data_IF_121999094283
#
_entry.id   IF_121999094283
#
_cell.length_a   1.000
_cell.length_b   1.000
_cell.length_c   1.000
_cell.angle_alpha   90.00
_cell.angle_beta   90.00
_cell.angle_gamma   90.00
#
_symmetry.space_group_name_H-M   'P 1'
#
loop_
_entity.id
_entity.type
_entity.pdbx_description
1 polymer ?
#
# COMPACT_ATOMS: atom_id res chain seq x y z
N UNK A 1 -1.06 22.31 16.57
CA UNK A 1 0.22 22.19 16.46
C UNK A 1 0.47 20.82 15.74
N UNK A 2 0.20 20.33 14.61
CA UNK A 2 0.04 19.27 13.93
C UNK A 2 1.99 18.35 14.65
N UNK A 3 2.03 17.62 15.09
CA UNK A 3 3.84 16.77 15.83
C UNK A 3 4.37 16.53 14.29
N UNK A 4 5.34 16.96 13.80
CA UNK A 4 6.26 16.36 13.00
C UNK A 4 7.28 16.08 13.71
N UNK A 5 6.76 14.57 14.18
CA UNK A 5 7.66 13.31 14.65
C UNK A 5 8.89 13.73 13.16
N UNK A 6 9.75 13.82 13.68
CA UNK A 6 11.07 13.42 12.25
C UNK A 6 11.25 12.61 11.73
N UNK A 7 11.35 12.56 10.25
CA UNK A 7 10.86 11.46 9.67
C UNK A 7 12.48 10.52 9.72
N UNK A 8 13.23 11.41 10.14
CA UNK A 8 14.51 10.55 9.85
C UNK A 8 14.73 9.76 11.37
N UNK A 9 14.13 10.50 12.40
CA UNK A 9 13.97 9.86 13.96
C UNK A 9 14.35 8.55 14.14
N UNK A 10 14.06 7.52 13.22
CA UNK A 10 14.31 5.62 12.93
C UNK A 10 15.27 5.55 12.35
N UNK A 11 15.98 6.78 11.41
CA UNK A 11 17.11 6.22 10.35
C UNK A 11 18.44 5.41 12.00
N UNK A 12 19.04 4.32 10.90
CA UNK A 12 20.47 4.04 11.62
C UNK A 12 19.90 2.87 12.78
N UNK A 13 18.73 3.02 13.46
CA UNK A 13 18.36 2.35 14.59
C UNK A 13 17.55 1.01 13.96
N UNK A 14 17.76 0.36 15.25
CA UNK A 14 17.41 -0.99 15.09
C UNK A 14 15.97 -1.15 15.83
N UNK A 15 14.91 -2.20 14.72
CA UNK A 15 13.17 -2.56 15.65
C UNK A 15 13.72 -3.54 15.90
N UNK A 16 12.33 -4.49 16.34
CA UNK A 16 12.05 -5.77 16.18
C UNK A 16 13.22 -6.81 17.01
N UNK A 17 13.81 -6.49 18.17
CA UNK A 17 14.65 -6.80 19.29
C UNK A 17 16.03 -7.10 18.15
N UNK A 18 16.55 -5.66 17.41
CA UNK A 18 17.51 -6.27 16.73
C UNK A 18 17.46 -6.60 15.42
N UNK A 19 16.67 -7.05 14.76
CA UNK A 19 16.31 -7.98 14.04
C UNK A 19 16.56 -7.16 12.30
N UNK A 20 15.83 -5.87 12.32
CA UNK A 20 15.85 -5.18 11.18
C UNK A 20 16.25 -3.53 11.75
N UNK A 21 17.51 -3.65 10.60
CA UNK A 21 17.83 -1.83 10.86
C UNK A 21 17.94 -1.05 9.65
N UNK A 22 17.17 -0.13 10.05
CA UNK A 22 16.48 0.75 9.52
C UNK A 22 17.12 1.67 8.69
N UNK A 23 17.36 1.45 7.36
CA UNK A 23 18.53 2.52 6.74
C UNK A 23 18.49 3.85 5.82
N UNK A 24 16.92 3.65 5.08
CA UNK A 24 16.39 4.62 4.29
C UNK A 24 15.25 5.24 4.19
N UNK A 25 14.86 6.37 4.18
CA UNK A 25 13.38 6.83 3.75
C UNK A 25 13.11 6.52 2.16
N UNK A 26 12.17 5.76 2.01
CA UNK A 26 11.42 5.64 0.23
C UNK A 26 10.32 6.65 0.89
N UNK A 27 9.74 6.86 1.53
CA UNK A 27 8.54 7.37 1.37
C UNK A 27 7.93 8.28 2.55
N UNK A 28 7.08 9.46 2.92
CA UNK A 28 6.50 10.00 4.10
C UNK A 28 5.26 10.61 2.98
N UNK A 29 4.36 11.25 4.15
CA UNK A 29 3.04 11.23 3.55
C UNK A 29 1.90 10.73 4.92
N UNK A 30 0.71 11.21 4.56
CA UNK A 30 -0.18 11.37 5.56
C UNK A 30 -0.82 10.21 6.26
N UNK A 31 -0.02 9.08 5.65
CA UNK A 31 -0.34 8.23 6.14
C UNK A 31 0.63 6.95 7.23
N UNK A 32 1.60 7.78 7.16
CA UNK A 32 2.85 7.37 8.10
C UNK A 32 4.44 7.50 7.29
N UNK A 33 5.21 7.24 7.67
CA UNK A 33 6.59 6.97 7.11
C UNK A 33 7.14 5.70 6.07
N UNK A 34 7.58 5.36 5.22
CA UNK A 34 8.19 4.29 5.07
C UNK A 34 9.52 4.50 5.05
N UNK A 35 10.46 2.85 5.39
CA UNK A 35 11.79 3.08 5.80
C UNK A 35 11.55 1.33 4.50
N UNK A 36 13.03 1.62 3.91
CA UNK A 36 13.87 0.55 3.50
C UNK A 36 14.55 0.16 5.15
N UNK A 37 14.69 -1.11 5.27
CA UNK A 37 15.74 -1.98 6.23
C UNK A 37 16.16 -3.37 5.77
N UNK A 38 16.95 -3.46 6.42
CA UNK A 38 17.40 -4.93 6.42
C UNK A 38 17.41 -5.79 7.41
N UNK A 39 17.24 -6.97 7.43
CA UNK A 39 17.23 -8.12 7.97
C UNK A 39 18.73 -8.38 8.44
N UNK A 40 19.06 -8.21 9.85
CA UNK A 40 20.41 -7.73 10.23
C UNK A 40 21.32 -9.37 10.59
N UNK A 41 20.10 -10.39 10.14
CA UNK A 41 21.01 -11.76 10.25
C UNK A 41 21.19 -12.40 8.35
N UNK A 42 20.21 -12.48 8.15
CA UNK A 42 20.22 -12.50 6.33
C UNK A 42 20.54 -11.72 5.60
N UNK A 43 20.48 -10.46 5.53
CA UNK A 43 21.02 -9.24 4.60
C UNK A 43 19.66 -8.87 4.15
N UNK A 44 18.71 -9.63 3.68
CA UNK A 44 17.36 -9.36 2.85
C UNK A 44 16.68 -8.02 3.38
N UNK A 45 16.21 -7.32 2.17
CA UNK A 45 15.92 -5.80 2.39
C UNK A 45 14.43 -5.82 2.74
N UNK A 46 13.43 -4.89 3.11
CA UNK A 46 12.84 -4.71 3.84
C UNK A 46 11.87 -3.71 3.27
N UNK A 47 10.42 -3.32 2.86
CA UNK A 47 10.01 -2.11 2.80
C UNK A 47 9.00 -2.07 4.62
N UNK A 48 9.44 -0.87 5.42
CA UNK A 48 8.98 -1.06 7.10
C UNK A 48 8.47 0.53 6.73
N UNK A 49 6.94 0.28 6.71
CA UNK A 49 5.56 1.40 7.26
C UNK A 49 5.61 1.55 8.52
N UNK A 50 5.96 2.99 9.36
CA UNK A 50 5.41 3.19 10.39
C UNK A 50 4.72 4.11 10.36
N UNK A 51 3.39 3.68 11.14
CA UNK A 51 2.50 4.46 11.99
C UNK A 51 2.32 5.40 12.98
N UNK A 52 1.90 6.18 13.50
CA UNK A 52 1.51 6.41 14.91
C UNK A 52 0.22 6.08 15.35
N UNK A 53 0.10 5.32 16.96
CA UNK A 53 -0.95 4.22 17.20
C UNK A 53 -1.76 5.76 18.26
N UNK A 54 -1.58 6.48 17.91
CA UNK A 54 -2.48 8.08 18.78
C UNK A 54 -3.47 8.01 18.29
N UNK A 55 -4.24 7.88 17.37
CA UNK A 55 -6.14 8.30 16.94
C UNK A 55 -6.73 6.63 16.18
N UNK A 56 -6.38 5.63 16.04
CA UNK A 56 -6.90 4.82 15.43
C UNK A 56 -6.62 3.49 15.16
N UNK A 57 -6.56 2.97 16.22
CA UNK A 57 -5.95 0.80 16.56
C UNK A 57 -7.00 0.79 15.67
N UNK A 58 -8.45 0.55 15.73
CA UNK A 58 -9.44 0.26 14.66
C UNK A 58 -9.17 0.23 13.58
N UNK A 59 -8.75 1.39 12.42
CA UNK A 59 -8.29 1.17 11.03
C UNK A 59 -7.58 0.78 11.02
N UNK A 60 -6.08 0.88 11.57
CA UNK A 60 -5.13 0.60 11.57
C UNK A 60 -5.26 -0.82 11.54
N UNK A 61 -5.46 -1.62 12.54
CA UNK A 61 -6.26 -3.13 12.73
C UNK A 61 -6.83 -3.94 11.45
N UNK A 62 -7.68 -2.91 11.14
CA UNK A 62 -8.54 -3.03 10.14
C UNK A 62 -7.68 -3.30 8.79
N UNK A 63 -6.91 -2.62 8.34
CA UNK A 63 -5.99 -2.57 7.03
C UNK A 63 -5.12 -4.15 7.26
N UNK A 64 -4.33 -4.44 8.14
CA UNK A 64 -3.50 -5.09 8.20
C UNK A 64 -4.29 -6.64 8.34
N UNK A 65 -5.60 -6.90 8.90
CA UNK A 65 -6.29 -7.37 9.30
C UNK A 65 -6.80 -8.05 7.44
N UNK A 66 -7.17 -7.02 6.89
CA UNK A 66 -7.72 -7.63 5.10
C UNK A 66 -6.66 -7.45 4.50
N UNK A 67 -5.08 -7.14 4.78
CA UNK A 67 -4.26 -6.79 4.04
C UNK A 67 -3.87 -8.15 4.41
N UNK A 68 -3.42 -9.27 5.21
CA UNK A 68 -2.99 -10.50 5.73
C UNK A 68 -4.02 -11.39 4.98
N UNK A 69 -5.07 -11.28 4.60
CA UNK A 69 -6.12 -12.50 4.22
C UNK A 69 -6.04 -12.39 3.12
N UNK A 70 -5.58 -11.29 2.03
CA UNK A 70 -5.32 -12.10 0.50
C UNK A 70 -3.71 -11.62 0.47
N UNK A 71 -2.56 -11.74 1.51
CA UNK A 71 -1.17 -11.43 0.59
C UNK A 71 -0.79 -12.79 0.78
N UNK A 72 -1.66 -13.81 0.50
CA UNK A 72 -0.80 -15.24 -0.33
C UNK A 72 -0.94 -14.88 -1.68
N UNK A 73 -1.35 -14.31 -2.20
CA UNK A 73 -1.22 -13.81 -3.53
C UNK A 73 -0.50 -13.39 -4.45
N UNK A 74 0.37 -14.00 -5.01
CA UNK A 74 1.56 -13.98 -6.14
C UNK A 74 1.49 -12.23 -6.28
N UNK A 75 0.22 -11.86 -6.48
CA UNK A 75 0.47 -10.41 -7.25
C UNK A 75 -0.35 -9.11 -6.38
N UNK A 76 -0.38 -9.83 -4.75
CA UNK A 76 -0.64 -8.88 -3.41
C UNK A 76 0.59 -8.50 -2.89
N UNK A 77 1.13 -7.62 -2.30
CA UNK A 77 1.76 -6.93 -1.67
C UNK A 77 2.33 -8.42 -0.46
N UNK A 78 3.28 -8.59 -0.11
CA UNK A 78 3.57 -9.31 0.58
C UNK A 78 3.39 -9.03 2.32
N UNK A 79 2.70 -9.33 3.04
CA UNK A 79 2.54 -8.36 4.23
C UNK A 79 3.39 -9.82 5.57
N UNK A 80 4.97 -9.34 5.66
CA UNK A 80 4.94 -10.16 6.94
C UNK A 80 5.01 -10.16 8.22
N UNK A 81 4.71 -9.43 8.79
CA UNK A 81 4.39 -8.86 10.31
C UNK A 81 4.03 -7.77 11.23
N UNK A 82 3.55 -7.22 11.71
CA UNK A 82 3.67 -5.90 12.28
C UNK A 82 4.41 -6.09 13.73
N UNK A 83 4.98 -5.24 14.05
CA UNK A 83 6.11 -4.66 15.30
C UNK A 83 5.30 -3.94 16.07
N UNK A 84 4.73 -4.21 17.25
CA UNK A 84 4.82 -2.87 18.19
C UNK A 84 6.07 -2.21 19.10
N UNK A 85 5.70 -1.05 18.57
CA UNK A 85 7.18 -0.11 19.13
C UNK A 85 6.36 0.89 20.23
N UNK A 86 4.99 0.32 20.95
CA UNK A 86 4.56 1.45 22.18
C UNK A 86 3.77 2.49 21.09
N UNK A 87 4.24 3.87 21.00
CA UNK A 87 3.76 4.97 20.77
C UNK A 87 3.22 4.69 18.61
N UNK A 88 4.17 3.66 18.27
CA UNK A 88 4.03 3.30 17.04
C UNK A 88 4.14 2.08 16.47
N UNK A 89 3.28 1.63 15.40
CA UNK A 89 3.47 0.56 14.56
C UNK A 89 4.08 0.58 13.39
N UNK A 90 4.77 -0.53 13.10
CA UNK A 90 5.76 -0.88 12.01
C UNK A 90 5.42 -1.98 11.04
N UNK A 91 4.68 -1.83 10.07
CA UNK A 91 3.99 -2.88 9.08
C UNK A 91 5.34 -3.70 8.42
N UNK A 92 5.72 -4.78 8.25
CA UNK A 92 6.55 -4.80 7.27
C UNK A 92 6.57 -5.96 6.07
N UNK A 93 6.55 -5.54 5.11
CA UNK A 93 6.41 -5.83 3.84
C UNK A 93 7.58 -5.78 2.93
N UNK A 94 7.16 -7.28 1.76
CA UNK A 94 8.37 -7.00 0.56
C UNK A 94 9.24 -5.69 0.31
N UNK A 95 10.17 -5.39 -0.30
CA UNK A 95 10.87 -4.44 -0.97
C UNK A 95 10.49 -4.48 -2.30
N UNK A 96 9.77 -3.64 -2.95
CA UNK A 96 9.83 -3.01 -4.55
C UNK A 96 10.80 -2.33 -4.80
N UNK A 97 11.07 -2.40 -6.18
CA UNK A 97 11.48 -1.36 -7.10
C UNK A 97 10.87 -0.12 -6.90
N UNK A 98 9.46 0.17 -7.31
CA UNK A 98 8.85 1.57 -7.27
C UNK A 98 7.43 1.28 -7.08
N UNK A 99 7.09 1.94 -8.21
CA UNK A 99 4.92 2.04 -8.07
C UNK A 99 4.62 1.87 -9.78
N UNK A 100 3.90 1.77 -10.46
CA UNK A 100 3.49 1.60 -11.54
C UNK A 100 3.01 2.89 -12.03
N UNK A 101 2.83 4.23 -11.44
CA UNK A 101 2.91 5.48 -11.86
C UNK A 101 3.97 5.76 -12.46
N UNK A 102 5.12 5.52 -11.61
CA UNK A 102 6.94 6.00 -12.27
C UNK A 102 7.20 5.09 -13.23
N UNK A 103 7.19 3.90 -13.81
CA UNK A 103 6.84 2.91 -14.84
C UNK A 103 6.09 3.80 -15.98
N UNK A 104 5.05 4.33 -16.07
CA UNK A 104 4.11 4.76 -16.77
C UNK A 104 4.88 5.74 -16.95
N UNK A 105 5.13 7.29 -16.30
CA UNK A 105 5.99 8.21 -16.66
C UNK A 105 7.13 8.17 -17.31
N UNK A 106 8.12 6.88 -17.46
CA UNK A 106 9.31 6.61 -18.08
C UNK A 106 8.91 6.45 -19.61
N UNK A 107 7.56 6.46 -20.37
CA UNK A 107 6.86 6.63 -21.57
C UNK A 107 7.11 5.19 -22.43
N UNK A 108 8.26 4.51 -21.99
CA UNK A 108 8.64 3.24 -22.49
C UNK A 108 7.38 2.52 -22.77
N UNK A 109 6.28 2.25 -21.37
CA UNK A 109 4.95 1.43 -20.95
C UNK A 109 4.30 1.65 -22.14
N UNK A 110 3.51 2.63 -22.75
CA UNK A 110 2.79 2.76 -23.76
C UNK A 110 3.18 2.61 -24.83
N UNK A 111 4.46 2.01 -25.30
CA UNK A 111 5.29 1.13 -26.18
C UNK A 111 4.80 -0.38 -26.90
N UNK A 112 4.64 -0.90 -25.51
CA UNK A 112 4.87 -2.64 -25.52
C UNK A 112 3.49 -2.64 -24.94
N UNK A 113 2.42 -3.15 -25.99
CA UNK A 113 1.20 -3.53 -25.73
C UNK A 113 1.16 -5.25 -24.75
N UNK A 114 1.95 -6.02 -25.04
CA UNK A 114 2.17 -6.93 -24.68
C UNK A 114 2.63 -6.71 -22.79
N UNK A 115 3.60 -5.95 -22.87
CA UNK A 115 3.44 -5.55 -21.22
C UNK A 115 2.39 -4.55 -20.84
N UNK A 116 1.42 -3.64 -21.11
CA UNK A 116 0.67 -3.44 -20.98
C UNK A 116 -0.31 -4.37 -20.31
N UNK A 117 -0.94 -5.88 -21.59
CA UNK A 117 -1.32 -6.80 -21.23
C UNK A 117 -1.35 -7.82 -19.83
N UNK A 118 0.02 -7.70 -19.49
CA UNK A 118 0.80 -8.57 -19.07
C UNK A 118 0.72 -7.68 -17.71
N UNK A 119 0.57 -6.71 -17.30
CA UNK A 119 0.29 -5.83 -16.35
C UNK A 119 -1.05 -5.75 -15.71
N UNK A 120 -2.13 -5.65 -17.18
CA UNK A 120 -3.69 -5.64 -16.32
C UNK A 120 -3.78 -6.53 -15.93
N UNK A 121 -3.44 -8.21 -16.46
CA UNK A 121 -3.66 -9.93 -16.23
C UNK A 121 -3.75 -9.69 -14.78
N UNK A 122 -2.41 -9.70 -14.34
CA UNK A 122 -1.70 -9.62 -12.77
C UNK A 122 -2.75 -8.93 -11.95
N UNK A 123 -2.67 -7.19 -12.17
CA UNK A 123 -3.85 -6.45 -11.39
C UNK A 123 -4.78 -7.00 -11.45
N UNK A 124 -5.84 -7.68 -12.47
CA UNK A 124 -7.30 -8.48 -12.81
C UNK A 124 -6.93 -9.59 -11.50
N UNK A 125 -6.30 -10.60 -12.20
CA UNK A 125 -5.98 -11.76 -11.35
C UNK A 125 -6.18 -11.92 -9.60
N UNK A 126 -5.20 -10.31 -8.74
CA UNK A 126 -5.05 -9.93 -7.66
C UNK A 126 -6.48 -9.41 -7.11
N UNK A 127 -7.29 -8.76 -7.93
CA UNK A 127 -8.63 -8.04 -7.71
C UNK A 127 -9.39 -9.14 -7.48
N UNK A 128 -9.23 -10.14 -8.49
CA UNK A 128 -10.27 -11.46 -8.32
C UNK A 128 -10.25 -12.39 -7.50
N UNK A 129 -9.22 -12.37 -6.73
CA UNK A 129 -8.75 -13.26 -6.02
C UNK A 129 -9.11 -12.12 -4.07
N UNK A 130 -8.67 -10.98 -4.13
CA UNK A 130 -9.16 -10.13 -3.18
C UNK A 130 -10.95 -10.03 -2.98
N UNK A 131 -11.50 -10.32 -4.31
CA UNK A 131 -12.94 -9.81 -4.17
C UNK A 131 -13.33 -11.41 -3.50
N UNK A 132 -12.96 -12.17 -4.27
CA UNK A 132 -13.02 -14.15 -3.43
C UNK A 132 -12.88 -14.32 -2.06
N UNK A 133 -11.91 -13.21 -1.20
CA UNK A 133 -11.90 -13.49 -0.05
C UNK A 133 -12.64 -12.08 0.96
N UNK A 134 -13.48 -11.68 0.19
CA UNK A 134 -14.47 -10.87 0.74
C UNK A 134 -13.53 -9.36 0.80
N UNK A 135 -12.69 -9.34 0.49
CA UNK A 135 -11.91 -7.78 0.41
C UNK A 135 -12.09 -6.64 -1.03
N UNK A 136 -12.58 -5.65 -0.75
CA UNK A 136 -12.43 -4.75 -1.92
C UNK A 136 -11.90 -3.77 -1.74
N UNK A 137 -10.76 -3.02 -2.23
CA UNK A 137 -9.60 -2.42 -2.36
C UNK A 137 -9.96 -0.82 -1.84
N UNK A 138 -10.75 -0.58 -2.69
CA UNK A 138 -11.34 1.16 -2.96
C UNK A 138 -10.59 2.22 -3.31
N UNK A 139 -9.24 2.05 -3.39
CA UNK A 139 -8.27 3.38 -4.31
C UNK A 139 -7.47 2.58 -5.17
N UNK A 140 -7.82 1.69 -5.88
CA UNK A 140 -7.05 1.66 -6.99
C UNK A 140 -6.51 1.98 -8.19
N UNK A 141 -4.93 2.68 -7.90
CA UNK A 141 -5.00 3.93 -8.70
C UNK A 141 -2.83 3.13 -8.80
N UNK A 142 -2.50 3.56 -9.79
CA UNK A 142 -0.79 3.30 -10.65
C UNK A 142 0.00 3.60 -9.16
N UNK A 143 0.03 4.40 -8.27
CA UNK A 143 0.73 4.41 -7.34
C UNK A 143 0.78 3.17 -6.36
N UNK A 144 -0.53 2.75 -5.93
CA UNK A 144 -0.88 1.67 -5.23
C UNK A 144 -0.63 0.39 -5.68
N UNK A 145 -0.40 0.54 -6.83
CA UNK A 145 0.57 -0.69 -7.90
C UNK A 145 1.96 -0.89 -7.67
N UNK A 146 2.51 -1.55 -6.72
CA UNK A 146 4.11 -1.87 -6.92
C UNK A 146 4.47 -2.61 -7.55
N UNK A 147 5.89 -2.63 -8.29
CA UNK A 147 6.38 -3.27 -8.98
C UNK A 147 7.68 -3.91 -8.98
N UNK A 148 8.05 -5.16 -9.29
CA UNK A 148 9.25 -5.91 -8.76
C UNK A 148 10.75 -4.86 -9.54
N UNK A 149 10.23 -4.45 -10.65
CA UNK A 149 11.40 -3.71 -11.33
C UNK A 149 10.93 -2.34 -12.20
N UNK A 150 11.55 -1.17 -12.62
CA UNK A 150 11.45 -0.63 -13.18
C UNK A 150 11.48 -0.53 -15.01
N UNK A 151 11.81 -1.61 -15.31
CA UNK A 151 12.54 -1.94 -16.88
C UNK A 151 11.69 -3.61 -16.59
N UNK A 152 12.29 -3.90 -18.16
CA UNK A 152 12.11 -5.22 -18.81
C UNK A 152 10.92 -6.18 -18.44
N UNK A 153 11.24 -6.93 -17.51
CA UNK A 153 9.86 -8.07 -17.14
C UNK A 153 9.21 -7.38 -15.79
N UNK A 154 7.90 -7.22 -15.30
CA UNK A 154 7.73 -6.27 -14.22
C UNK A 154 6.65 -7.42 -13.83
N UNK A 155 6.72 -7.52 -12.65
CA UNK A 155 5.81 -8.04 -11.54
C UNK A 155 5.05 -6.82 -10.88
N UNK A 156 3.78 -7.15 -11.02
CA UNK A 156 3.16 -6.01 -9.97
C UNK A 156 2.45 -6.79 -9.03
N UNK A 157 2.09 -5.89 -8.08
CA UNK A 157 1.90 -6.09 -6.53
C UNK A 157 0.93 -5.10 -6.00
N UNK A 158 -0.60 -5.56 -5.68
CA UNK A 158 -1.57 -4.65 -5.00
C UNK A 158 -0.95 -4.45 -3.69
N UNK A 159 -0.99 -3.35 -3.86
CA UNK A 159 -0.23 -2.26 -2.28
C UNK A 159 -1.72 -1.49 -1.91
N UNK A 160 -1.31 -0.81 -0.38
CA UNK A 160 -2.28 -0.06 0.21
C UNK A 160 -3.78 -0.49 0.56
N UNK A 161 -4.13 -1.57 1.29
CA UNK A 161 -5.33 -1.80 2.01
C UNK A 161 -5.63 -0.92 2.87
N UNK A 162 -5.72 0.30 3.13
CA UNK A 162 -5.88 1.37 4.22
C UNK A 162 -7.11 1.93 3.52
N UNK A 163 -7.97 1.82 2.85
CA UNK A 163 -9.18 2.15 2.53
C UNK A 163 -10.41 1.01 1.94
N UNK A 164 -9.69 -0.63 2.39
CA UNK A 164 -10.28 -1.61 2.53
C UNK A 164 -11.20 -1.92 2.96
N UNK A 165 -12.34 -2.53 2.50
CA UNK A 165 -13.15 -3.37 3.31
C UNK A 165 -13.76 -4.53 2.82
N UNK A 166 -14.58 -5.33 3.83
CA UNK A 166 -15.57 -6.32 3.37
C UNK A 166 -17.20 -6.24 2.76
N UNK A 167 -17.11 -4.98 2.82
CA UNK A 167 -18.88 -5.20 2.18
C UNK A 167 -18.65 -4.07 1.01
N UNK A 168 -19.21 -5.23 0.09
CA UNK A 168 -19.68 -4.87 -0.86
C UNK A 168 -20.34 -3.61 -1.19
N UNK A 169 -21.01 -3.16 -0.60
CA UNK A 169 -22.40 -1.92 -0.68
C UNK A 169 -21.46 -1.01 0.27
N UNK A 170 -21.06 -0.20 0.14
CA UNK A 170 -20.55 1.08 1.08
C UNK A 170 -21.32 2.70 0.57
N UNK A 171 -21.94 3.03 0.90
CA UNK A 171 -22.18 4.25 1.47
C UNK A 171 -21.30 5.32 1.29
N UNK A 172 -19.90 4.99 1.65
CA UNK A 172 -18.73 5.70 2.24
C UNK A 172 -17.83 6.63 0.66
N UNK A 173 -18.01 7.54 0.62
CA UNK A 173 -17.03 8.35 -0.69
C UNK A 173 -15.69 8.29 0.02
N UNK A 174 -14.59 7.23 -1.01
CA UNK A 174 -13.08 7.42 -0.61
C UNK A 174 -12.94 6.48 -1.56
N UNK A 175 -11.43 7.00 -1.63
CA UNK A 175 -10.99 6.72 -3.01
C UNK A 175 -9.92 7.85 -3.73
N UNK A 176 -9.41 7.54 -4.90
CA UNK A 176 -8.76 8.90 -5.70
C UNK A 176 -9.67 9.20 -6.63
N UNK A 177 -10.44 10.38 -6.66
CA UNK A 177 -11.80 10.63 -7.37
C UNK A 177 -11.28 10.26 -9.11
N UNK A 178 -10.29 10.62 -9.41
CA UNK A 178 -9.90 10.21 -10.94
C UNK A 178 -10.20 8.85 -11.04
N UNK A 179 -9.81 7.87 -10.28
CA UNK A 179 -9.59 6.59 -10.53
C UNK A 179 -11.04 5.70 -9.76
N UNK A 180 -11.86 6.56 -9.10
CA UNK A 180 -13.44 6.26 -8.93
C UNK A 180 -14.50 5.43 -9.87
N UNK A 181 -14.90 4.67 -9.38
CA UNK A 181 -15.85 4.27 -10.58
C UNK A 181 -17.16 4.66 -11.19
N UNK A 182 -17.98 5.31 -11.96
CA UNK A 182 -18.92 6.32 -11.68
C UNK A 182 -20.11 6.02 -10.96
N UNK A 183 -20.41 5.12 -10.36
CA UNK A 183 -21.08 4.66 -8.97
C UNK A 183 -20.62 5.36 -7.95
N UNK A 184 -19.50 5.50 -7.55
CA UNK A 184 -18.80 6.16 -6.65
C UNK A 184 -19.05 7.52 -6.77
N UNK A 185 -18.61 8.52 -7.96
CA UNK A 185 -18.76 9.32 -8.37
C UNK A 185 -19.84 10.43 -8.06
N UNK A 186 -21.43 9.34 -8.12
CA UNK A 186 -22.48 9.73 -7.66
C UNK A 186 -22.83 9.91 -6.32
N UNK A 187 -22.01 9.21 -5.72
CA UNK A 187 -21.81 9.40 -4.02
C UNK A 187 -21.63 10.54 -3.53
N UNK A 188 -20.55 11.17 -4.29
CA UNK A 188 -19.33 12.19 -3.92
C UNK A 188 -20.59 13.12 -4.18
N UNK A 189 -21.27 13.58 -5.25
CA UNK A 189 -21.74 14.66 -5.78
C UNK A 189 -23.62 14.60 -4.73
N UNK A 190 -23.55 13.75 -4.54
CA UNK A 190 -24.98 13.75 -3.74
C UNK A 190 -24.61 14.29 -1.66
N UNK A 191 -23.74 13.70 -1.31
CA UNK A 191 -22.96 14.14 -0.18
C UNK A 191 -22.44 15.55 -0.41
N UNK A 192 -21.75 16.16 -1.26
CA UNK A 192 -21.68 17.54 -1.50
C UNK A 192 -23.15 18.34 -1.51
N UNK A 193 -23.81 17.68 -1.71
CA UNK A 193 -25.41 18.42 -2.14
C UNK A 193 -26.01 18.98 -1.05
N UNK A 194 -25.89 17.80 0.35
CA UNK A 194 -26.75 17.86 1.71
C UNK A 194 -25.58 18.16 2.80
N UNK A 195 -24.58 18.82 2.54
CA UNK A 195 -23.96 19.21 3.41
C UNK A 195 -23.19 20.24 3.30
N UNK A 196 -24.03 21.25 2.27
CA UNK A 196 -24.33 22.75 2.84
C UNK A 196 -25.04 23.28 3.45
#
# INVERSE_FOLDING_TARGET
MPYHTSVSQFLGQTIDNGALRIEAILGAGSFGVVYRAVDTRSGEYYAVKRVEKAYSDYYQTRETQLHARVSSHPNVLTFHREIDAGRYAFYVYDLCSGDLHTVIRKLTFFRDDELIKRVFIQIIDALDFCHSRGVYHRDLKPENILVSSLSGDIEVFVADFGLATTNKMTASSCGTPCFMSPGMHHLIEFDALFNC
#
